data_IF_805081065215
#
_entry.id   IF_805081065215
#
_cell.length_a   1.000
_cell.length_b   1.000
_cell.length_c   1.000
_cell.angle_alpha   90.00
_cell.angle_beta   90.00
_cell.angle_gamma   90.00
#
_symmetry.space_group_name_H-M   'P 1'
#
loop_
_entity.id
_entity.type
_entity.pdbx_description
1 polymer ?
#
# COMPACT_ATOMS: atom_id res chain seq x y z
N UNK A 1 -13.15 -5.30 -19.27
CA UNK A 1 -13.34 -5.27 -17.69
C UNK A 1 -12.71 -5.17 -16.60
N UNK A 2 -11.92 -4.29 -16.91
CA UNK A 2 -10.69 -4.25 -16.34
C UNK A 2 -10.42 -3.48 -14.87
N UNK A 3 -11.19 -3.78 -13.80
CA UNK A 3 -11.40 -3.24 -12.47
C UNK A 3 -10.54 -4.07 -11.49
N UNK A 4 -9.72 -4.74 -11.82
CA UNK A 4 -8.71 -5.60 -11.11
C UNK A 4 -7.75 -4.68 -10.05
N UNK A 5 -7.87 -4.83 -8.89
CA UNK A 5 -7.07 -4.20 -8.23
C UNK A 5 -6.01 -4.99 -7.39
N UNK A 6 -4.77 -4.52 -7.85
CA UNK A 6 -3.63 -5.57 -7.31
C UNK A 6 -2.81 -4.93 -6.28
N UNK A 7 -1.69 -5.84 -5.36
CA UNK A 7 -1.09 -4.95 -4.45
C UNK A 7 -0.21 -4.74 -4.70
N UNK A 8 0.76 -3.53 -5.02
CA UNK A 8 2.47 -2.93 -5.16
C UNK A 8 2.67 -2.93 -4.47
N UNK A 9 2.75 -2.76 -2.76
CA UNK A 9 3.50 -2.91 -1.95
C UNK A 9 2.92 -3.04 -0.69
N UNK A 10 3.14 -3.01 0.29
CA UNK A 10 3.02 -3.55 2.09
C UNK A 10 3.70 -2.46 2.87
N UNK A 11 3.22 -1.96 3.67
CA UNK A 11 3.75 -1.02 4.49
C UNK A 11 3.76 -1.49 5.96
N UNK A 12 4.49 -1.19 6.92
CA UNK A 12 4.56 -1.54 8.09
C UNK A 12 3.53 -1.05 8.92
N UNK A 13 3.06 0.72 8.91
CA UNK A 13 2.27 1.52 9.73
C UNK A 13 1.42 2.06 8.51
N UNK A 14 0.30 2.47 9.54
CA UNK A 14 -1.31 3.31 8.90
C UNK A 14 -0.01 4.46 7.76
N UNK A 15 0.38 5.58 8.65
CA UNK A 15 1.47 6.49 8.24
C UNK A 15 2.04 6.24 7.27
N UNK A 16 2.44 5.39 6.96
CA UNK A 16 3.49 5.09 5.65
C UNK A 16 2.65 5.05 4.24
N UNK A 17 1.61 4.33 4.77
CA UNK A 17 0.71 3.43 3.58
C UNK A 17 -0.31 4.53 2.86
N UNK A 18 -0.65 5.84 4.07
CA UNK A 18 -1.41 6.95 3.97
C UNK A 18 -0.72 7.89 2.99
N UNK A 19 0.64 8.09 3.30
CA UNK A 19 1.71 8.93 2.62
C UNK A 19 1.66 8.34 1.32
N UNK A 20 2.08 7.14 0.92
CA UNK A 20 2.25 6.66 -0.14
C UNK A 20 1.05 6.43 -1.21
N UNK A 21 -0.36 6.14 -0.31
CA UNK A 21 -1.41 6.96 -1.18
C UNK A 21 -1.74 8.16 -1.56
N UNK A 22 -1.60 8.78 -0.91
CA UNK A 22 -1.62 10.36 -1.10
C UNK A 22 -0.67 10.71 -2.12
N UNK A 23 0.25 10.62 -2.65
CA UNK A 23 1.35 10.96 -3.84
C UNK A 23 0.50 9.85 -4.24
N UNK A 24 -0.05 8.81 -4.97
CA UNK A 24 -0.70 8.42 -5.96
C UNK A 24 -2.22 8.98 -6.15
N UNK A 25 -2.76 9.54 -5.51
CA UNK A 25 -3.89 10.28 -5.43
C UNK A 25 -3.40 11.44 -6.00
N UNK A 26 -2.28 11.98 -6.15
CA UNK A 26 -1.80 13.38 -6.21
C UNK A 26 -1.71 12.95 -7.77
N UNK A 27 -1.22 11.99 -8.25
CA UNK A 27 -0.79 11.37 -9.14
C UNK A 27 -2.01 11.53 -10.48
N UNK A 28 -3.35 11.06 -9.77
CA UNK A 28 -3.98 10.63 -9.98
C UNK A 28 -4.47 9.36 -10.39
N UNK A 29 -4.05 8.51 -9.68
CA UNK A 29 -3.80 6.80 -9.65
C UNK A 29 -5.02 6.50 -8.52
N UNK A 30 -5.77 5.86 -8.75
CA UNK A 30 -7.14 5.50 -7.65
C UNK A 30 -6.33 4.29 -6.84
N UNK A 31 -6.21 4.43 -5.57
CA UNK A 31 -5.41 3.40 -4.58
C UNK A 31 -6.37 3.22 -3.81
N UNK A 32 -6.59 1.95 -2.95
CA UNK A 32 -6.80 1.58 -1.85
C UNK A 32 -5.91 1.10 -0.83
N UNK A 33 -6.31 1.00 0.40
CA UNK A 33 -5.48 0.83 1.45
C UNK A 33 -6.25 -0.51 2.20
N UNK A 34 -5.58 -1.65 1.88
CA UNK A 34 -6.24 -2.90 2.41
C UNK A 34 -5.70 -2.77 4.16
N UNK A 35 -5.97 -2.13 5.18
CA UNK A 35 -5.91 -2.67 5.98
C UNK A 35 -5.97 -4.20 6.96
N UNK A 36 -5.11 -4.94 7.37
CA UNK A 36 -5.69 -6.20 7.82
C UNK A 36 -6.51 -6.50 9.24
N UNK A 37 -6.52 -4.78 9.49
CA UNK A 37 -6.89 -4.54 11.03
C UNK A 37 -8.83 -4.94 11.00
N UNK A 38 -9.33 -5.14 9.80
CA UNK A 38 -10.77 -5.66 10.32
C UNK A 38 -11.03 -6.87 11.42
N UNK A 39 -10.48 -7.00 12.39
CA UNK A 39 -11.14 -7.85 13.75
C UNK A 39 -10.83 -8.66 14.32
N UNK A 40 -9.05 -9.07 14.09
CA UNK A 40 -8.29 -9.53 14.36
C UNK A 40 -7.95 -9.36 15.97
N UNK A 41 -9.04 -9.67 16.87
CA UNK A 41 -9.18 -10.70 18.08
C UNK A 41 -8.07 -11.03 18.67
N UNK A 42 -7.17 -10.44 19.52
CA UNK A 42 -5.93 -10.79 20.07
C UNK A 42 -5.87 -12.63 20.22
N UNK A 43 -5.33 -12.57 18.95
CA UNK A 43 -4.18 -14.71 18.92
C UNK A 43 -2.70 -14.28 19.91
N UNK A 44 -2.82 -15.03 21.18
CA UNK A 44 -1.70 -15.28 21.56
C UNK A 44 -0.73 -15.75 21.19
N UNK A 45 0.33 -15.59 19.79
CA UNK A 45 1.41 -16.70 19.27
C UNK A 45 2.37 -15.63 19.20
N UNK A 46 3.21 -15.79 20.09
CA UNK A 46 5.01 -14.74 20.40
C UNK A 46 5.59 -15.41 18.90
N UNK A 47 5.81 -15.75 18.06
CA UNK A 47 6.11 -16.02 17.01
C UNK A 47 6.01 -15.75 15.43
N UNK A 48 4.61 -15.35 15.74
CA UNK A 48 4.53 -15.13 14.20
C UNK A 48 3.50 -13.54 14.11
N UNK A 49 4.21 -12.89 14.89
CA UNK A 49 4.32 -11.35 14.05
C UNK A 49 5.04 -11.02 12.99
N UNK A 50 4.72 -12.13 11.93
CA UNK A 50 5.17 -12.01 10.68
C UNK A 50 3.94 -11.27 9.91
N UNK A 51 4.13 -9.69 10.11
CA UNK A 51 3.77 -8.83 9.08
C UNK A 51 2.13 -8.12 9.09
N UNK A 52 1.82 -7.76 10.28
CA UNK A 52 0.40 -6.39 10.16
C UNK A 52 0.89 -5.51 9.38
N UNK A 53 1.14 -5.78 7.91
CA UNK A 53 1.43 -5.10 6.87
C UNK A 53 -0.23 -4.20 6.63
N UNK A 54 0.46 -3.49 5.91
CA UNK A 54 -1.32 -2.11 4.97
C UNK A 54 -0.47 -2.39 3.18
N UNK A 55 -1.08 -3.33 3.28
CA UNK A 55 -1.07 -3.15 1.47
C UNK A 55 -1.66 -2.41 1.04
N UNK A 56 -1.43 -1.24 -0.15
CA UNK A 56 -1.80 -0.37 -1.15
C UNK A 56 -1.69 -1.33 -1.75
N UNK A 57 -3.02 -1.60 -2.72
CA UNK A 57 -3.54 -1.90 -3.76
C UNK A 57 -4.48 -0.68 -4.95
N UNK A 58 -3.69 -0.84 -6.53
CA UNK A 58 -3.95 -0.07 -7.51
C UNK A 58 -4.50 -0.80 -8.48
N UNK A 59 -5.26 -0.33 -9.53
CA UNK A 59 -6.07 -0.69 -10.60
C UNK A 59 -4.43 -1.39 -11.33
N UNK A 60 -4.91 -2.81 -11.68
CA UNK A 60 -3.87 -3.14 -12.84
C UNK A 60 -3.37 -2.82 -13.39
N UNK A 61 -4.16 -1.78 -14.61
CA UNK A 61 -3.65 -1.13 -15.38
C UNK A 61 -2.43 0.02 -15.31
N UNK A 62 -2.30 0.58 -13.86
CA UNK A 62 -2.16 1.58 -13.38
C UNK A 62 -0.61 1.38 -11.93
N UNK A 63 -0.91 -0.37 -12.23
CA UNK A 63 0.65 -0.84 -11.13
C UNK A 63 1.75 -0.33 -11.69
N UNK A 64 1.97 -0.51 -12.87
CA UNK A 64 3.76 -0.08 -13.50
C UNK A 64 3.73 1.44 -13.14
N UNK A 65 2.94 2.70 -13.55
CA UNK A 65 3.27 3.91 -13.10
C UNK A 65 2.98 4.02 -11.42
N UNK A 66 2.02 3.05 -10.89
CA UNK A 66 2.18 3.62 -9.31
C UNK A 66 3.34 3.30 -8.77
N UNK A 67 3.93 1.76 -8.83
CA UNK A 67 5.19 1.40 -9.06
C UNK A 67 6.61 2.44 -8.99
N UNK A 68 6.52 3.31 -9.95
CA UNK A 68 7.34 3.89 -10.60
C UNK A 68 7.29 5.07 -10.03
N UNK A 69 6.16 5.89 -9.45
CA UNK A 69 6.16 6.74 -8.55
C UNK A 69 6.82 6.51 -6.92
N UNK A 70 5.77 5.88 -6.86
CA UNK A 70 6.44 5.12 -5.13
C UNK A 70 8.15 5.02 -4.68
N UNK A 71 8.62 4.68 -6.19
CA UNK A 71 10.03 4.53 -6.36
C UNK A 71 10.85 5.88 -6.06
N UNK A 72 10.53 6.80 -7.18
CA UNK A 72 10.64 8.18 -7.38
C UNK A 72 10.69 9.48 -6.61
N UNK A 73 9.38 9.13 -5.42
CA UNK A 73 8.77 9.86 -4.53
C UNK A 73 9.78 9.61 -3.41
N UNK A 74 10.83 8.38 -3.30
CA UNK A 74 11.74 8.58 -2.33
C UNK A 74 13.23 8.83 -2.43
N UNK A 75 13.22 9.09 -3.93
CA UNK A 75 14.68 9.56 -4.63
C UNK A 75 14.50 11.11 -4.75
N UNK A 76 15.11 11.85 -3.85
CA UNK A 76 15.88 13.26 -3.84
C UNK A 76 16.52 13.55 -2.26
N UNK A 77 17.57 14.37 -2.45
CA UNK A 77 18.17 15.07 -3.32
C UNK A 77 19.46 15.10 -3.59
N UNK A 78 20.21 15.53 -4.69
CA UNK A 78 21.41 16.38 -4.95
C UNK A 78 21.40 17.72 -4.38
#
# INVERSE_FOLDING_TARGET
MDNEVVVIRTFSTELEASVAKAELDRAGIHSLLLSSDAGAERLPQPHLQLSHGIGLAVLVRDAETAEAILTMGRSEPE
#
